data_IF_008941839991
#
_entry.id   IF_008941839991
#
_cell.length_a   1.000
_cell.length_b   1.000
_cell.length_c   1.000
_cell.angle_alpha   90.00
_cell.angle_beta   90.00
_cell.angle_gamma   90.00
#
_symmetry.space_group_name_H-M   'P 1'
#
loop_
_entity.id
_entity.type
_entity.pdbx_description
1 polymer ?
#
# COMPACT_ATOMS: atom_id res chain seq x y z
N UNK A 1 -9.33 -10.92 -12.32
CA UNK A 1 -9.38 -11.38 -10.46
C UNK A 1 -10.43 -11.97 -10.43
N UNK A 2 -10.83 -12.78 -9.35
CA UNK A 2 -12.32 -12.44 -8.65
C UNK A 2 -12.11 -11.80 -7.63
N UNK A 3 -13.32 -10.95 -7.47
CA UNK A 3 -13.75 -9.55 -6.74
C UNK A 3 -13.33 -9.46 -5.31
N UNK A 4 -13.22 -10.51 -4.65
CA UNK A 4 -13.25 -11.01 -3.21
C UNK A 4 -11.69 -10.91 -3.38
N UNK A 5 -10.89 -11.45 -3.71
CA UNK A 5 -9.39 -11.32 -3.39
C UNK A 5 -9.22 -9.55 -3.24
N UNK A 6 -9.30 -8.98 -4.35
CA UNK A 6 -9.71 -7.22 -3.78
C UNK A 6 -9.74 -6.99 -2.67
N UNK A 7 -11.16 -7.32 -2.12
CA UNK A 7 -11.79 -7.06 -1.00
C UNK A 7 -10.82 -7.46 -0.04
N UNK A 8 -10.38 -8.38 0.08
CA UNK A 8 -9.42 -9.29 1.12
C UNK A 8 -7.85 -8.80 1.27
N UNK A 9 -7.72 -8.35 0.21
CA UNK A 9 -6.45 -7.20 -0.08
C UNK A 9 -6.52 -5.68 0.91
N UNK A 10 -7.81 -5.04 0.57
CA UNK A 10 -8.62 -3.83 1.42
C UNK A 10 -8.94 -4.52 2.79
N UNK A 11 -9.64 -5.42 3.10
CA UNK A 11 -10.21 -5.22 4.29
C UNK A 11 -9.06 -5.84 5.52
N UNK A 12 -7.98 -7.34 4.71
CA UNK A 12 -7.60 -7.87 5.64
C UNK A 12 -6.26 -6.81 6.71
N UNK A 13 -5.64 -5.94 6.09
CA UNK A 13 -4.56 -5.31 6.54
C UNK A 13 -5.45 -4.00 7.47
N UNK A 14 -6.86 -3.63 7.33
CA UNK A 14 -7.28 -2.61 8.26
C UNK A 14 -7.60 -3.39 9.34
N UNK A 15 -7.96 -4.62 9.40
CA UNK A 15 -8.23 -5.48 10.83
C UNK A 15 -6.69 -5.41 11.68
N UNK A 16 -5.78 -4.55 10.92
CA UNK A 16 -4.51 -5.21 11.84
C UNK A 16 -4.49 -4.04 12.99
N UNK A 17 -5.18 -2.65 12.36
CA UNK A 17 -5.01 -1.32 12.89
C UNK A 17 -5.71 -1.14 14.42
N UNK A 18 -6.44 -2.85 14.40
CA UNK A 18 -6.73 -2.67 15.85
C UNK A 18 -5.55 -2.79 17.03
N UNK A 19 -4.67 -3.86 16.80
CA UNK A 19 -3.80 -3.49 17.21
C UNK A 19 -2.70 -2.67 17.67
N UNK A 20 -2.87 -1.29 16.54
CA UNK A 20 -2.07 -0.12 16.93
C UNK A 20 -2.43 0.70 17.42
N UNK A 21 -1.57 1.25 18.67
CA UNK A 21 -1.97 2.20 19.49
C UNK A 21 -2.63 3.62 19.15
N UNK A 22 -3.57 3.91 19.56
CA UNK A 22 -4.10 5.15 19.47
C UNK A 22 -3.54 6.51 18.83
N UNK A 23 -2.22 6.39 19.72
CA UNK A 23 -1.28 7.76 19.80
C UNK A 23 -0.30 7.58 18.83
N UNK A 24 0.05 6.70 17.95
CA UNK A 24 0.91 6.14 16.87
C UNK A 24 -0.20 6.27 16.02
N UNK A 25 -0.95 5.52 16.21
CA UNK A 25 -2.71 6.09 14.69
C UNK A 25 -2.58 7.16 14.29
N UNK A 26 -2.45 8.06 15.45
CA UNK A 26 -2.97 9.79 15.06
C UNK A 26 -2.07 10.43 14.21
N UNK A 27 -0.59 10.00 15.31
CA UNK A 27 0.51 10.37 15.02
C UNK A 27 1.19 9.98 13.34
N UNK A 28 0.93 8.98 12.72
CA UNK A 28 1.09 8.15 11.31
C UNK A 28 0.35 8.40 10.33
N UNK A 29 -0.70 8.92 11.03
CA UNK A 29 -1.92 8.75 9.71
C UNK A 29 -1.73 10.04 8.95
N UNK A 30 -1.05 11.22 9.07
CA UNK A 30 -0.90 12.15 8.34
C UNK A 30 0.12 12.03 7.27
N UNK A 31 1.40 10.97 7.54
CA UNK A 31 2.32 10.78 6.58
C UNK A 31 1.84 9.24 5.93
N UNK A 32 0.92 8.65 6.18
CA UNK A 32 0.53 7.55 5.62
C UNK A 32 -0.65 7.79 4.36
N UNK A 33 -1.77 9.05 4.80
CA UNK A 33 -2.24 9.92 3.92
C UNK A 33 -1.31 10.39 2.98
N UNK A 34 -0.91 11.45 2.97
CA UNK A 34 0.17 11.92 1.99
C UNK A 34 1.06 11.02 1.01
N UNK A 35 1.60 9.83 1.79
CA UNK A 35 2.30 9.05 0.89
C UNK A 35 1.36 8.28 -0.31
N UNK A 36 0.14 7.83 0.73
CA UNK A 36 -0.76 6.94 0.02
C UNK A 36 -1.09 8.36 -1.26
N UNK A 37 -1.42 9.37 -0.92
CA UNK A 37 -1.57 10.44 -2.29
C UNK A 37 -0.89 10.54 -3.64
N UNK A 38 0.62 10.56 -2.75
CA UNK A 38 1.61 10.21 -3.85
C UNK A 38 1.46 9.09 -4.63
N UNK A 39 1.70 8.33 -4.13
CA UNK A 39 1.50 6.81 -4.72
C UNK A 39 -0.07 6.50 -5.70
N UNK A 40 -1.37 7.25 -5.42
CA UNK A 40 -2.34 7.03 -6.18
C UNK A 40 -1.74 8.07 -7.36
N UNK A 41 -0.87 9.43 -7.45
CA UNK A 41 -0.44 10.14 -8.17
C UNK A 41 0.29 9.29 -9.33
N UNK A 42 0.93 8.53 -8.39
CA UNK A 42 2.34 7.70 -9.11
C UNK A 42 1.38 6.72 -10.30
N UNK A 43 0.23 6.06 -9.55
CA UNK A 43 -0.34 4.79 -10.52
C UNK A 43 -1.41 5.28 -11.85
N UNK A 44 -1.71 6.47 -11.71
CA UNK A 44 -2.28 7.90 -12.78
C UNK A 44 -1.30 7.74 -13.59
N UNK A 45 -0.29 8.13 -13.27
CA UNK A 45 1.11 8.32 -14.40
C UNK A 45 1.25 7.24 -15.03
N UNK A 46 1.15 6.24 -14.30
CA UNK A 46 1.46 4.85 -14.98
C UNK A 46 0.85 4.16 -15.93
N UNK A 47 -0.75 4.70 -15.96
CA UNK A 47 -1.50 4.56 -17.07
C UNK A 47 -0.85 5.02 -18.59
N UNK A 48 -0.45 5.92 -18.31
CA UNK A 48 0.05 6.56 -19.83
C UNK A 48 1.41 6.41 -20.34
N UNK A 49 2.01 6.01 -19.18
CA UNK A 49 3.77 5.69 -19.37
C UNK A 49 3.83 4.21 -19.10
N UNK A 50 2.78 3.28 -19.18
CA UNK A 50 2.64 1.64 -18.77
C UNK A 50 3.69 1.52 -18.12
N UNK A 51 4.00 1.94 -17.19
CA UNK A 51 4.89 1.26 -16.21
C UNK A 51 4.41 0.01 -15.72
N UNK A 52 3.06 -0.44 -15.58
CA UNK A 52 2.63 -1.91 -15.75
C UNK A 52 1.24 -1.85 -16.09
N UNK A 53 1.12 -2.77 -16.56
CA UNK A 53 -0.19 -3.62 -17.06
C UNK A 53 -1.25 -4.25 -16.12
N UNK A 54 -2.13 -4.32 -15.59
CA UNK A 54 -3.48 -4.60 -15.42
C UNK A 54 -4.33 -5.79 -16.50
N UNK A 55 -4.69 -6.73 -16.31
CA UNK A 55 -5.43 -7.48 -16.77
C UNK A 55 -7.12 -7.09 -16.80
N UNK A 56 -8.19 -6.97 -17.68
CA UNK A 56 -9.23 -6.27 -17.39
C UNK A 56 -9.23 -4.09 -17.80
N UNK A 57 -8.44 -4.04 -18.24
CA UNK A 57 -8.73 -2.56 -19.08
C UNK A 57 -8.54 -1.44 -17.86
N UNK A 58 -9.05 -0.02 -17.90
CA UNK A 58 -8.45 1.20 -17.38
C UNK A 58 -9.61 0.64 -15.93
N UNK A 59 -10.77 0.95 -15.96
CA UNK A 59 -11.51 0.67 -14.56
C UNK A 59 -10.86 -0.63 -13.78
N UNK A 60 -10.69 -1.63 -14.26
CA UNK A 60 -10.01 -2.74 -13.35
C UNK A 60 -8.73 -2.36 -13.17
N UNK A 61 -7.90 -1.68 -13.15
CA UNK A 61 -6.51 -0.80 -13.14
C UNK A 61 -7.22 0.28 -12.10
N UNK A 62 -8.06 0.85 -12.39
CA UNK A 62 -7.93 1.72 -11.33
C UNK A 62 -8.50 1.37 -9.62
N UNK A 63 -9.33 0.22 -9.73
CA UNK A 63 -10.03 -0.64 -8.77
C UNK A 63 -8.65 -1.68 -8.33
N UNK A 64 -7.83 -1.88 -9.02
CA UNK A 64 -6.98 -2.88 -8.31
C UNK A 64 -5.93 -1.82 -7.67
N UNK A 65 -5.40 -0.55 -8.23
CA UNK A 65 -4.22 -0.15 -7.80
C UNK A 65 -4.86 0.86 -6.50
N UNK A 66 -6.44 1.03 -6.56
CA UNK A 66 -7.38 1.82 -5.34
C UNK A 66 -7.13 0.71 -4.61
N UNK A 67 -7.62 -0.40 -4.50
CA UNK A 67 -7.33 -1.39 -3.31
C UNK A 67 -6.17 -1.81 -2.85
N UNK A 68 -5.15 -1.45 -3.79
CA UNK A 68 -3.90 -1.80 -3.23
C UNK A 68 -2.97 -0.75 -2.31
N UNK A 69 -3.47 0.86 -2.79
CA UNK A 69 -3.00 2.12 -1.89
C UNK A 69 -3.82 1.92 -0.78
N UNK A 70 -5.03 2.29 -0.73
CA UNK A 70 -6.21 2.29 0.75
C UNK A 70 -6.48 1.11 1.33
N UNK A 71 -5.48 0.20 0.86
CA UNK A 71 -5.52 -1.06 1.76
C UNK A 71 -4.09 -1.15 2.06
N UNK A 72 -3.46 -2.25 1.49
CA UNK A 72 -2.04 -2.96 2.23
C UNK A 72 -1.21 -1.53 2.16
N UNK A 73 -1.44 -0.54 1.45
CA UNK A 73 0.16 0.31 1.32
C UNK A 73 0.25 1.37 2.74
N UNK A 74 -1.40 2.25 2.54
CA UNK A 74 -1.82 2.94 3.98
C UNK A 74 -1.55 2.76 5.24
N UNK A 75 -2.30 0.73 5.54
CA UNK A 75 -1.99 0.26 6.52
C UNK A 75 -0.70 -0.17 6.94
N UNK A 76 0.01 -0.88 5.73
CA UNK A 76 1.66 -0.88 5.87
C UNK A 76 2.75 0.14 6.48
N UNK A 77 2.13 1.26 5.81
CA UNK A 77 2.98 2.46 6.09
C UNK A 77 2.51 3.24 7.52
N UNK A 78 1.18 2.66 8.14
CA UNK A 78 1.05 3.07 9.44
C UNK A 78 2.11 2.08 10.44
N UNK A 79 2.35 1.22 10.15
CA UNK A 79 3.16 0.21 11.15
C UNK A 79 4.32 0.16 10.61
N UNK A 80 4.87 0.34 9.49
CA UNK A 80 6.59 0.89 8.65
C UNK A 80 6.81 1.75 9.99
N UNK A 81 6.12 3.20 9.89
CA UNK A 81 7.12 3.90 11.11
C UNK A 81 6.38 3.84 12.17
N UNK A 82 5.30 3.17 12.77
CA UNK A 82 5.11 3.00 14.48
C UNK A 82 6.56 2.24 14.58
N UNK A 83 6.51 0.98 13.73
CA UNK A 83 7.68 0.32 14.37
C UNK A 83 9.15 0.50 14.24
N UNK A 84 9.67 1.94 13.03
CA UNK A 84 10.90 2.26 12.79
C UNK A 84 10.88 3.79 12.94
N UNK A 85 10.18 4.47 13.89
CA UNK A 85 9.90 5.96 13.79
C UNK A 85 11.75 6.34 15.14
N UNK A 86 11.80 7.83 14.73
CA UNK A 86 12.77 7.74 15.01
C UNK A 86 15.03 7.09 14.90
N UNK A 87 14.72 5.98 13.92
CA UNK A 87 15.71 5.05 13.73
C UNK A 87 15.89 5.09 11.75
N UNK A 88 16.33 6.04 11.11
CA UNK A 88 16.69 6.23 9.75
C UNK A 88 17.07 4.67 9.59
N UNK A 89 18.16 4.04 9.90
CA UNK A 89 18.42 2.71 9.55
C UNK A 89 17.39 1.67 9.21
N UNK A 90 16.63 1.60 10.34
CA UNK A 90 15.75 0.57 10.58
C UNK A 90 14.54 0.55 9.84
N UNK A 91 14.30 2.19 9.30
CA UNK A 91 13.02 2.62 8.46
C UNK A 91 13.17 2.05 7.63
N UNK A 92 14.76 2.43 6.51
CA UNK A 92 15.27 2.23 5.18
C UNK A 92 14.85 0.75 4.92
N UNK A 93 15.77 -0.19 6.17
CA UNK A 93 15.19 -1.61 6.26
C UNK A 93 14.64 -2.25 5.75
N UNK A 94 13.40 -1.95 6.66
CA UNK A 94 11.77 -2.50 6.47
C UNK A 94 11.21 -1.76 5.06
N UNK A 95 11.63 -0.43 5.08
CA UNK A 95 10.62 -0.32 3.80
C UNK A 95 10.96 -0.74 2.60
N UNK A 96 12.47 -0.86 2.38
CA UNK A 96 12.96 -1.35 1.39
C UNK A 96 12.49 -2.94 1.61
N UNK A 97 12.68 -3.69 2.33
CA UNK A 97 12.08 -5.43 2.47
C UNK A 97 10.22 -5.63 2.29
N UNK A 98 9.94 -4.39 2.62
CA UNK A 98 8.30 -3.81 2.14
C UNK A 98 7.94 -3.98 0.77
N UNK A 99 9.16 -3.08 0.22
CA UNK A 99 8.90 -2.41 -1.58
C UNK A 99 8.99 -4.20 -2.22
N UNK A 100 10.08 -4.47 -1.74
CA UNK A 100 10.20 -5.80 -2.28
C UNK A 100 9.55 -7.07 -2.66
N UNK A 101 9.19 -7.00 -1.45
CA UNK A 101 7.82 -7.86 -1.16
C UNK A 101 6.63 -7.51 -2.19
N UNK A 102 6.41 -6.04 -1.92
CA UNK A 102 4.88 -5.83 -2.79
C UNK A 102 5.57 -5.61 -4.23
N UNK A 103 6.29 -5.72 -5.07
CA UNK A 103 7.26 -5.20 -6.02
C UNK A 103 7.34 -6.91 -6.55
N UNK A 104 7.56 -7.72 -5.97
CA UNK A 104 8.19 -9.36 -6.76
C UNK A 104 6.91 -10.46 -6.20
N UNK A 105 6.82 -10.84 -5.09
CA UNK A 105 5.97 -11.96 -5.18
C UNK A 105 4.46 -11.48 -4.77
N UNK A 106 4.41 -10.25 -4.34
CA UNK A 106 2.83 -9.71 -4.36
C UNK A 106 2.43 -9.06 -5.98
N UNK A 107 3.48 -8.61 -6.36
CA UNK A 107 2.68 -8.82 -8.06
C UNK A 107 2.03 -9.49 -8.68
N UNK A 108 2.66 -11.29 -8.51
CA UNK A 108 1.59 -12.10 -9.00
C UNK A 108 0.21 -12.03 -8.77
N UNK A 109 -0.17 -11.51 -7.36
CA UNK A 109 -1.66 -11.31 -6.50
C UNK A 109 -2.42 -10.30 -7.08
N UNK A 110 -1.11 -9.34 -7.55
CA UNK A 110 -2.13 -8.37 -8.55
C UNK A 110 -2.26 -7.89 -9.58
N UNK A 111 -1.94 -8.47 -10.66
CA UNK A 111 -1.73 -8.52 -11.99
C UNK A 111 -2.85 -9.26 -12.69
#
# INVERSE_FOLDING_TARGET
MPNIIRLILLLFPWISIVFLPKKAFRQYLPVSLFTSLLVTGMCLLAVPYKWWVVKGGWKHKVFNDGSFVFGPFLVGTLWIFHLTFGNLKRYLGVNLLMDLFFSFPLSYLFQ
#
